data_IF_907540328566
#
_entry.id   IF_907540328566
#
_cell.length_a   1.000
_cell.length_b   1.000
_cell.length_c   1.000
_cell.angle_alpha   90.00
_cell.angle_beta   90.00
_cell.angle_gamma   90.00
#
_symmetry.space_group_name_H-M   'P 1'
#
loop_
_entity.id
_entity.type
_entity.pdbx_description
1 polymer ?
#
# COMPACT_ATOMS: atom_id res chain seq x y z
N UNK A 1 34.78 -22.32 15.84
CA UNK A 1 33.12 -22.28 16.94
C UNK A 1 32.08 -21.35 15.46
N UNK A 2 31.39 -22.55 14.73
CA UNK A 2 30.78 -22.00 13.68
C UNK A 2 29.14 -21.09 14.15
N UNK A 3 28.98 -20.12 14.33
CA UNK A 3 27.53 -19.66 15.01
C UNK A 3 26.24 -19.46 14.02
N UNK A 4 25.51 -20.43 13.99
CA UNK A 4 24.04 -20.91 13.93
C UNK A 4 23.31 -20.10 13.04
N UNK A 5 23.18 -20.27 11.91
CA UNK A 5 22.79 -19.82 10.75
C UNK A 5 21.12 -19.41 11.47
N UNK A 6 20.60 -18.91 12.09
CA UNK A 6 18.88 -18.59 12.51
C UNK A 6 18.14 -18.70 10.91
N UNK A 7 17.43 -19.83 10.87
CA UNK A 7 17.12 -20.17 9.76
C UNK A 7 15.72 -19.08 10.40
N UNK A 8 15.61 -18.38 9.09
CA UNK A 8 14.83 -17.11 9.29
C UNK A 8 13.28 -17.60 8.93
N UNK A 9 12.41 -17.98 9.51
CA UNK A 9 11.06 -18.62 9.44
C UNK A 9 9.92 -17.45 8.67
N UNK A 10 10.31 -16.83 7.51
CA UNK A 10 9.94 -16.35 6.67
C UNK A 10 8.63 -16.41 5.70
N UNK A 11 8.37 -18.15 6.31
CA UNK A 11 7.49 -18.58 5.46
C UNK A 11 5.54 -17.78 5.14
N UNK A 12 5.40 -17.54 6.34
CA UNK A 12 4.10 -17.49 6.59
C UNK A 12 3.37 -16.01 6.33
N UNK A 13 4.46 -14.98 6.36
CA UNK A 13 4.21 -13.40 6.38
C UNK A 13 4.05 -13.04 5.35
N UNK A 14 4.73 -12.88 4.50
CA UNK A 14 4.36 -12.22 3.37
C UNK A 14 2.97 -12.62 2.09
N UNK A 15 2.39 -14.30 2.27
CA UNK A 15 1.17 -14.38 1.88
C UNK A 15 0.19 -13.73 2.20
N UNK A 16 0.52 -13.93 3.21
CA UNK A 16 -0.85 -13.00 4.22
C UNK A 16 -0.54 -11.08 3.89
N UNK A 17 0.60 -11.44 3.36
CA UNK A 17 0.33 -9.43 3.13
C UNK A 17 -0.04 -9.43 1.65
N UNK A 18 0.46 -10.03 0.76
CA UNK A 18 -0.07 -9.93 -1.00
C UNK A 18 -2.08 -10.37 -0.57
N UNK A 19 -2.69 -10.55 0.17
CA UNK A 19 -4.03 -11.23 0.00
C UNK A 19 -4.59 -10.32 -0.06
N UNK A 20 -4.26 -8.97 0.24
CA UNK A 20 -5.72 -8.22 0.63
C UNK A 20 -5.03 -6.74 -0.36
N UNK A 21 -5.58 -6.62 -1.02
CA UNK A 21 -5.46 -5.47 -2.17
C UNK A 21 -6.54 -4.64 -2.53
N UNK A 22 -6.16 -3.68 -2.26
CA UNK A 22 -7.16 -2.48 -2.61
C UNK A 22 -7.28 -2.39 -3.96
N UNK A 23 -8.19 -2.18 -4.28
CA UNK A 23 -8.97 -1.82 -6.01
C UNK A 23 -9.55 -0.56 -6.63
N UNK A 24 -9.87 0.01 -5.04
CA UNK A 24 -10.27 1.40 -4.98
C UNK A 24 -9.44 2.79 -4.84
N UNK A 25 -9.31 3.74 -5.23
CA UNK A 25 -8.33 4.29 -5.07
C UNK A 25 -9.19 5.81 -3.88
N UNK A 26 -10.72 5.34 -3.68
CA UNK A 26 -11.90 6.10 -2.46
C UNK A 26 -11.46 5.45 -1.21
N UNK A 27 -10.84 3.78 -1.16
CA UNK A 27 -10.49 3.17 -0.21
C UNK A 27 -9.00 3.15 0.61
N UNK A 28 -8.37 3.55 -0.94
CA UNK A 28 -6.95 3.69 -0.42
C UNK A 28 -6.93 5.41 0.16
N UNK A 29 -7.16 6.30 -0.31
CA UNK A 29 -7.48 7.89 0.48
C UNK A 29 -8.29 7.68 1.36
N UNK A 30 -9.36 7.23 1.76
CA UNK A 30 -9.83 6.60 3.15
C UNK A 30 -9.18 6.33 4.64
N UNK A 31 -8.23 5.47 3.68
CA UNK A 31 -7.07 4.84 4.95
C UNK A 31 -6.02 5.85 4.88
N UNK A 32 -5.59 6.51 3.77
CA UNK A 32 -4.57 7.44 4.28
C UNK A 32 -5.08 8.46 5.25
N UNK A 33 -6.12 9.09 5.03
CA UNK A 33 -6.88 9.98 5.59
C UNK A 33 -6.60 11.32 4.50
N UNK A 34 -6.59 11.05 3.25
CA UNK A 34 -6.21 11.96 2.49
C UNK A 34 -7.31 12.59 1.36
N UNK A 35 -7.14 13.57 1.03
CA UNK A 35 -8.44 13.79 0.01
C UNK A 35 -7.99 13.79 -1.51
N UNK A 36 -8.89 13.10 -2.40
CA UNK A 36 -8.65 13.19 -3.90
C UNK A 36 -7.93 14.24 -4.76
N UNK A 37 -8.30 15.27 -3.83
CA UNK A 37 -7.74 16.82 -4.44
C UNK A 37 -6.08 17.07 -3.86
N UNK A 38 -5.85 16.62 -2.64
CA UNK A 38 -4.75 16.86 -2.14
C UNK A 38 -3.33 15.93 -3.12
N UNK A 39 -4.30 14.86 -3.41
CA UNK A 39 -2.83 13.80 -4.42
C UNK A 39 -3.14 13.93 -5.96
N UNK A 40 -4.29 14.82 -6.41
CA UNK A 40 -4.25 15.05 -7.68
C UNK A 40 -4.98 13.77 -8.55
N UNK A 41 -5.50 13.12 -7.70
CA UNK A 41 -6.27 11.61 -8.19
C UNK A 41 -7.83 12.11 -9.12
N UNK A 42 -7.31 11.96 -10.38
CA UNK A 42 -8.49 12.33 -11.22
C UNK A 42 -9.36 10.85 -10.90
N UNK A 43 -10.90 11.25 -10.61
CA UNK A 43 -12.09 10.11 -10.28
C UNK A 43 -12.06 9.44 -12.03
N UNK A 44 -12.17 10.08 -12.73
CA UNK A 44 -11.75 9.64 -14.61
C UNK A 44 -10.78 9.02 -14.73
N UNK A 45 -9.41 9.52 -14.25
CA UNK A 45 -8.38 8.63 -14.25
C UNK A 45 -8.41 7.13 -13.94
N UNK A 46 -9.44 6.77 -12.15
CA UNK A 46 -9.42 5.86 -11.39
C UNK A 46 -10.32 4.91 -12.69
N UNK A 47 -11.55 5.40 -13.68
CA UNK A 47 -12.48 4.75 -14.10
C UNK A 47 -11.81 4.03 -15.10
N UNK A 48 -10.63 4.66 -16.17
CA UNK A 48 -10.43 4.12 -16.69
C UNK A 48 -8.98 2.91 -16.37
N UNK A 49 -8.19 3.58 -15.33
CA UNK A 49 -7.15 2.77 -14.64
C UNK A 49 -8.00 2.31 -13.00
N UNK A 50 -8.10 0.68 -13.39
CA UNK A 50 -8.21 0.45 -11.80
C UNK A 50 -6.87 0.31 -11.30
N UNK A 51 -6.65 1.28 -10.03
CA UNK A 51 -5.67 1.02 -8.49
C UNK A 51 -5.55 -0.09 -7.96
N UNK A 52 -4.54 -1.14 -8.39
CA UNK A 52 -4.08 -1.87 -7.32
C UNK A 52 -3.22 -2.07 -6.77
N UNK A 53 -3.41 -1.73 -5.32
CA UNK A 53 -2.15 -1.44 -4.35
C UNK A 53 -2.57 -2.60 -2.76
N UNK A 54 -2.09 -3.34 -2.88
CA UNK A 54 -1.45 -4.09 -1.61
C UNK A 54 -1.72 -3.58 -0.42
N UNK A 55 -2.20 -3.89 1.13
CA UNK A 55 -2.56 -3.23 2.15
C UNK A 55 -1.44 -3.33 2.60
N UNK A 56 -0.38 -4.34 2.64
CA UNK A 56 0.86 -3.90 3.49
C UNK A 56 2.12 -3.07 3.02
N UNK A 57 1.79 -2.40 1.62
CA UNK A 57 2.36 -1.08 0.75
C UNK A 57 2.00 -0.12 1.37
N UNK A 58 0.07 0.39 1.95
CA UNK A 58 -0.61 1.02 2.25
C UNK A 58 -0.34 1.21 3.85
N UNK A 59 0.05 0.48 4.57
CA UNK A 59 0.48 0.03 5.90
C UNK A 59 2.21 1.09 5.78
N UNK A 60 2.81 1.29 4.33
CA UNK A 60 3.83 2.25 4.33
C UNK A 60 4.19 3.24 4.12
N UNK A 61 2.68 3.90 3.66
CA UNK A 61 2.78 5.34 3.47
C UNK A 61 2.33 6.30 4.63
N UNK A 62 3.10 7.44 4.64
CA UNK A 62 2.63 8.29 5.46
C UNK A 62 0.96 8.76 5.13
N UNK A 63 0.48 8.52 6.67
CA UNK A 63 -0.77 8.67 6.42
C UNK A 63 -0.85 10.12 6.37
N UNK A 64 -1.73 11.15 5.85
CA UNK A 64 -1.67 12.37 5.91
C UNK A 64 -1.02 13.33 4.85
N UNK A 65 0.17 12.56 4.25
CA UNK A 65 1.35 13.07 3.46
C UNK A 65 0.87 13.00 2.13
N UNK A 66 0.12 13.83 1.46
CA UNK A 66 0.18 13.79 -0.39
C UNK A 66 1.09 13.08 -0.99
N UNK A 67 2.54 13.76 -0.28
CA UNK A 67 3.91 14.27 -1.24
C UNK A 67 4.54 12.51 -1.02
N UNK A 68 3.81 11.69 -0.39
CA UNK A 68 4.42 10.81 0.07
C UNK A 68 4.88 9.51 -1.42
N UNK A 69 6.28 8.95 -0.98
CA UNK A 69 7.27 8.98 -2.20
C UNK A 69 6.72 7.14 -2.63
N UNK A 70 6.00 6.74 -1.54
CA UNK A 70 5.28 5.72 -2.58
C UNK A 70 3.68 5.95 -3.13
N UNK A 71 3.09 6.72 -2.86
CA UNK A 71 2.13 7.19 -3.24
C UNK A 71 2.15 8.22 -4.39
N UNK A 72 3.65 8.40 -5.32
CA UNK A 72 3.32 9.47 -6.28
C UNK A 72 4.10 8.70 -7.35
#
# INVERSE_FOLDING_TARGET
MISQNKLIHTTDNWQSQLRNTITSAQQLLGILGLSAEDVGFSERACADFALKVPLAFVGRMQAGDPNDPLLL
#
